data_IF_641492190672
#
_entry.id   IF_641492190672
#
_cell.length_a   1.000
_cell.length_b   1.000
_cell.length_c   1.000
_cell.angle_alpha   90.00
_cell.angle_beta   90.00
_cell.angle_gamma   90.00
#
_symmetry.space_group_name_H-M   'P 1'
#
loop_
_entity.id
_entity.type
_entity.pdbx_description
1 polymer ?
#
# COMPACT_ATOMS: atom_id res chain seq x y z
N UNK A 1 -16.60 29.73 14.32
CA UNK A 1 -17.64 30.01 14.15
C UNK A 1 -17.28 30.34 12.49
N UNK A 2 -17.55 29.19 11.48
CA UNK A 2 -17.85 29.45 10.31
C UNK A 2 -18.35 28.47 9.61
N UNK A 3 -19.89 29.28 9.11
CA UNK A 3 -20.87 29.16 8.56
C UNK A 3 -20.77 28.60 6.92
N UNK A 4 -19.94 27.28 7.00
CA UNK A 4 -19.70 26.94 5.48
C UNK A 4 -20.39 25.63 5.29
N UNK A 5 -21.13 25.20 5.96
CA UNK A 5 -21.71 24.08 6.45
C UNK A 5 -23.36 24.07 5.87
N UNK A 6 -24.11 25.23 5.57
CA UNK A 6 -25.41 25.11 5.10
C UNK A 6 -26.00 25.32 3.90
N UNK A 7 -25.05 25.05 2.75
CA UNK A 7 -25.54 24.85 1.08
C UNK A 7 -25.89 23.72 0.64
N UNK A 8 -25.46 23.11 1.06
CA UNK A 8 -26.22 20.97 0.64
C UNK A 8 -27.76 21.80 -0.24
N UNK A 9 -28.33 22.82 0.96
CA UNK A 9 -29.71 22.12 0.84
C UNK A 9 -29.70 22.98 -1.24
N UNK A 10 -28.99 23.88 -1.55
CA UNK A 10 -28.88 24.44 -2.85
C UNK A 10 -28.84 22.84 -3.81
N UNK A 11 -28.20 22.35 -3.49
CA UNK A 11 -27.98 20.79 -4.31
C UNK A 11 -29.70 20.20 -4.27
N UNK A 12 -30.58 20.42 -3.42
CA UNK A 12 -31.86 19.52 -3.49
C UNK A 12 -32.51 20.25 -4.80
N UNK A 13 -32.71 21.54 -5.16
CA UNK A 13 -33.02 22.24 -6.34
C UNK A 13 -32.37 21.89 -7.49
N UNK A 14 -31.39 21.57 -7.69
CA UNK A 14 -30.62 20.76 -8.78
C UNK A 14 -30.82 19.17 -9.08
N UNK A 15 -31.40 18.97 -8.16
CA UNK A 15 -31.59 17.34 -7.95
C UNK A 15 -33.24 17.06 -8.59
N UNK A 16 -33.91 18.55 -8.19
CA UNK A 16 -35.67 18.47 -8.77
C UNK A 16 -35.48 18.88 -10.25
N UNK A 17 -34.34 19.38 -11.06
CA UNK A 17 -34.14 19.77 -12.26
C UNK A 17 -34.35 19.52 -13.22
N UNK A 18 -33.96 18.09 -13.32
CA UNK A 18 -34.03 17.14 -14.52
C UNK A 18 -35.64 16.66 -14.43
N UNK A 19 -35.99 16.50 -13.10
CA UNK A 19 -37.23 16.13 -12.94
C UNK A 19 -38.43 17.46 -13.49
N UNK A 20 -38.03 18.41 -13.28
CA UNK A 20 -38.53 20.09 -13.91
C UNK A 20 -38.75 19.72 -15.06
N UNK A 21 -37.87 19.40 -15.39
CA UNK A 21 -37.07 19.69 -16.94
C UNK A 21 -37.58 18.64 -17.71
N UNK A 22 -37.69 17.20 -17.18
CA UNK A 22 -38.59 16.16 -17.97
C UNK A 22 -39.87 16.51 -17.69
N UNK A 23 -40.64 16.93 -16.99
CA UNK A 23 -41.98 17.37 -16.93
C UNK A 23 -42.38 18.24 -18.18
N UNK A 24 -41.57 20.13 -18.05
CA UNK A 24 -41.74 20.68 -18.81
C UNK A 24 -41.52 19.94 -20.08
N UNK A 25 -41.05 19.64 -20.60
CA UNK A 25 -40.31 18.74 -21.99
C UNK A 25 -41.76 17.98 -22.66
N UNK A 26 -42.25 17.21 -21.54
CA UNK A 26 -43.92 16.98 -21.81
C UNK A 26 -45.14 18.00 -21.59
N UNK A 27 -45.35 19.09 -21.50
CA UNK A 27 -46.27 19.68 -21.66
C UNK A 27 -45.82 20.44 -23.22
N UNK A 28 -44.75 20.91 -23.31
CA UNK A 28 -44.23 21.53 -24.75
C UNK A 28 -44.77 20.74 -25.65
N UNK A 29 -44.82 19.57 -25.90
CA UNK A 29 -45.13 18.13 -26.77
C UNK A 29 -46.07 18.01 -26.48
N UNK A 30 -47.05 18.11 -25.97
CA UNK A 30 -48.34 18.11 -25.57
C UNK A 30 -49.24 19.52 -26.32
N UNK A 31 -48.27 20.34 -26.64
CA UNK A 31 -49.05 22.13 -27.05
C UNK A 31 -48.98 21.15 -28.42
N UNK A 32 -48.38 20.96 -29.21
CA UNK A 32 -47.81 20.33 -30.49
C UNK A 32 -48.46 19.95 -31.40
N UNK A 33 -49.80 20.02 -30.92
CA UNK A 33 -51.20 19.32 -31.97
C UNK A 33 -52.15 20.29 -32.43
N UNK A 34 -51.96 21.51 -32.88
CA UNK A 34 -52.76 22.34 -33.12
C UNK A 34 -52.78 23.59 -34.62
N UNK A 35 -52.13 22.94 -35.58
CA UNK A 35 -52.42 23.70 -36.86
C UNK A 35 -52.21 23.01 -38.09
N UNK A 36 -53.41 21.70 -37.76
CA UNK A 36 -54.29 20.84 -39.04
C UNK A 36 -54.92 20.07 -38.88
N UNK A 37 -56.02 20.38 -38.74
CA UNK A 37 -57.23 19.36 -39.01
C UNK A 37 -58.59 19.80 -38.82
N UNK A 38 -59.07 20.25 -39.18
CA UNK A 38 -60.48 21.27 -39.14
C UNK A 38 -61.73 20.18 -39.05
N UNK A 39 -61.38 18.87 -39.94
CA UNK A 39 -62.53 17.90 -40.24
C UNK A 39 -61.75 16.80 -39.19
N UNK A 40 -62.42 16.37 -37.66
CA UNK A 40 -62.50 15.00 -37.25
C UNK A 40 -64.00 15.03 -36.28
N UNK A 41 -65.30 14.42 -36.04
CA UNK A 41 -65.86 14.60 -34.95
C UNK A 41 -64.64 13.86 -33.03
N UNK A 42 -64.95 14.98 -32.23
CA UNK A 42 -64.57 14.43 -31.05
C UNK A 42 -64.27 13.05 -30.69
N UNK A 43 -63.37 11.95 -31.02
CA UNK A 43 -62.25 11.17 -30.60
C UNK A 43 -61.61 11.87 -29.52
N UNK A 44 -61.57 11.89 -28.08
CA UNK A 44 -60.96 12.43 -27.73
C UNK A 44 -60.05 11.38 -26.58
N UNK A 45 -58.08 11.21 -27.62
CA UNK A 45 -57.83 9.71 -26.93
C UNK A 45 -56.95 10.27 -25.89
N UNK A 46 -57.85 9.48 -24.25
CA UNK A 46 -57.35 9.76 -22.84
C UNK A 46 -56.25 8.42 -23.23
N UNK A 47 -55.12 8.46 -23.72
CA UNK A 47 -53.58 8.60 -23.67
C UNK A 47 -53.66 8.15 -22.27
N UNK A 48 -54.10 6.97 -21.19
CA UNK A 48 -53.63 6.67 -20.25
C UNK A 48 -52.47 6.07 -20.49
N UNK A 49 -51.65 7.01 -20.37
CA UNK A 49 -50.10 6.42 -20.54
C UNK A 49 -49.65 6.02 -19.60
N UNK A 50 -49.44 4.47 -19.15
CA UNK A 50 -49.05 3.63 -18.20
C UNK A 50 -47.28 4.06 -18.10
N UNK A 51 -46.97 4.59 -17.08
CA UNK A 51 -45.55 4.83 -16.51
C UNK A 51 -44.74 3.38 -17.32
N UNK A 52 -43.69 3.72 -17.96
CA UNK A 52 -43.32 2.60 -18.49
C UNK A 52 -42.20 2.20 -17.70
N UNK A 53 -42.20 0.94 -16.82
CA UNK A 53 -40.72 0.80 -15.97
C UNK A 53 -39.74 0.98 -16.54
N UNK A 54 -39.19 1.16 -18.05
CA UNK A 54 -37.85 1.69 -18.45
C UNK A 54 -37.61 3.09 -18.18
N UNK A 55 -39.19 4.20 -18.26
CA UNK A 55 -38.51 5.36 -17.93
C UNK A 55 -38.67 5.81 -16.42
N UNK A 56 -38.80 5.07 -15.77
CA UNK A 56 -38.18 5.43 -14.23
C UNK A 56 -37.01 4.34 -13.56
N UNK A 57 -36.58 3.75 -14.44
CA UNK A 57 -34.95 2.79 -13.98
C UNK A 57 -34.36 4.37 -14.70
N UNK A 58 -34.83 5.05 -16.08
CA UNK A 58 -33.69 5.83 -16.72
C UNK A 58 -33.55 6.84 -15.78
N UNK A 59 -34.57 7.00 -14.98
CA UNK A 59 -34.69 8.44 -14.20
C UNK A 59 -34.34 8.64 -13.16
N UNK A 60 -34.26 7.60 -12.69
CA UNK A 60 -33.19 6.81 -11.42
C UNK A 60 -31.45 6.61 -11.83
N UNK A 61 -31.57 6.56 -12.83
CA UNK A 61 -29.73 6.57 -13.51
C UNK A 61 -29.56 7.63 -13.05
N UNK A 62 -30.14 8.39 -14.17
CA UNK A 62 -29.94 10.12 -14.04
C UNK A 62 -29.74 10.65 -13.17
N UNK A 63 -30.79 10.64 -11.34
CA UNK A 63 -30.63 10.97 -10.39
C UNK A 63 -29.63 10.47 -9.89
N UNK A 64 -29.27 9.45 -9.96
CA UNK A 64 -27.87 8.95 -9.34
C UNK A 64 -26.56 8.99 -9.99
N UNK A 65 -26.63 9.11 -11.16
CA UNK A 65 -25.39 9.64 -11.42
C UNK A 65 -25.23 11.47 -11.71
N UNK A 66 -26.51 12.39 -11.22
CA UNK A 66 -26.07 13.70 -10.52
C UNK A 66 -25.53 13.48 -9.36
N UNK A 67 -26.34 12.52 -8.31
CA UNK A 67 -25.83 12.79 -6.64
C UNK A 67 -24.10 11.97 -6.84
N UNK A 68 -24.05 11.39 -7.36
CA UNK A 68 -22.99 10.85 -7.85
C UNK A 68 -21.73 11.96 -7.98
N UNK A 69 -21.95 12.93 -9.04
CA UNK A 69 -21.28 13.93 -9.77
C UNK A 69 -21.40 15.07 -8.52
N UNK A 70 -22.53 15.13 -7.62
CA UNK A 70 -22.13 16.62 -7.08
C UNK A 70 -21.75 15.54 -5.91
N UNK A 71 -21.55 14.33 -4.92
CA UNK A 71 -20.32 13.77 -4.16
C UNK A 71 -19.05 14.26 -4.92
N UNK A 72 -19.01 13.48 -5.97
CA UNK A 72 -17.75 14.00 -6.37
C UNK A 72 -17.29 15.60 -6.16
N UNK A 73 -17.73 15.94 -6.47
CA UNK A 73 -17.40 17.88 -5.94
C UNK A 73 -17.40 18.05 -4.76
N UNK A 74 -17.84 17.60 -4.01
CA UNK A 74 -18.07 17.67 -2.53
C UNK A 74 -16.82 17.53 -1.92
N UNK A 75 -16.47 15.79 -2.34
CA UNK A 75 -15.69 15.39 -1.86
C UNK A 75 -14.07 15.90 -1.16
N UNK A 76 -13.27 16.45 -2.09
CA UNK A 76 -12.68 17.63 -2.24
C UNK A 76 -12.62 18.77 -1.07
N UNK A 77 -13.52 19.02 -0.93
CA UNK A 77 -14.32 20.28 0.08
C UNK A 77 -14.30 19.62 1.41
N UNK A 78 -14.50 18.60 1.71
CA UNK A 78 -14.87 18.22 3.36
C UNK A 78 -13.71 17.06 3.64
N UNK A 79 -12.67 17.59 4.38
CA UNK A 79 -11.81 16.39 4.97
C UNK A 79 -12.52 15.56 6.06
N UNK A 80 -12.57 13.81 5.87
CA UNK A 80 -13.41 13.24 6.68
C UNK A 80 -13.10 12.34 8.20
N UNK A 81 -11.64 12.64 8.12
CA UNK A 81 -11.28 11.74 8.80
C UNK A 81 -10.77 12.25 10.06
N UNK A 82 -11.71 12.02 11.53
CA UNK A 82 -11.13 12.89 12.85
C UNK A 82 -9.61 12.10 13.12
N UNK A 83 -9.48 11.77 14.25
CA UNK A 83 -8.63 11.51 15.19
C UNK A 83 -7.99 10.42 14.85
N UNK A 84 -6.50 9.51 14.33
CA UNK A 84 -6.43 8.37 13.95
C UNK A 84 -5.16 7.97 14.31
N UNK A 85 -5.10 6.49 14.56
CA UNK A 85 -4.04 5.51 15.43
C UNK A 85 -3.79 4.88 14.24
N UNK A 86 -2.69 4.77 14.10
CA UNK A 86 -1.67 4.29 12.54
C UNK A 86 -1.36 3.40 13.54
N UNK A 87 -1.46 1.88 13.25
CA UNK A 87 -0.85 0.56 14.27
C UNK A 87 0.17 -0.22 12.86
N UNK A 88 1.62 -0.29 12.97
CA UNK A 88 2.11 -1.01 12.39
C UNK A 88 1.76 -2.13 12.53
N UNK A 89 1.51 -3.23 11.74
CA UNK A 89 1.41 -4.59 11.25
C UNK A 89 2.49 -5.67 12.72
N UNK A 90 1.95 -6.50 13.66
CA UNK A 90 2.86 -7.24 14.01
C UNK A 90 3.20 -6.16 14.96
N UNK A 91 2.73 -5.10 15.58
CA UNK A 91 3.07 -4.66 16.90
C UNK A 91 2.47 -4.98 18.15
N UNK A 92 2.66 -5.36 19.22
CA UNK A 92 2.21 -5.73 20.51
C UNK A 92 0.81 -5.12 20.69
N UNK A 93 -0.47 -5.51 21.00
CA UNK A 93 -1.47 -5.09 20.53
C UNK A 93 -1.75 -4.65 22.32
N UNK A 94 -1.41 -4.95 23.24
CA UNK A 94 -1.13 -4.33 24.63
C UNK A 94 -0.63 -3.27 24.63
N UNK A 95 0.71 -3.45 24.56
CA UNK A 95 1.59 -2.10 24.19
C UNK A 95 0.86 -1.00 23.72
N UNK A 96 0.19 -1.37 22.09
CA UNK A 96 -0.60 -0.38 21.55
C UNK A 96 -1.85 -0.04 22.23
N UNK A 97 -2.54 -0.99 22.53
CA UNK A 97 -3.99 -0.16 23.39
C UNK A 97 -3.44 0.66 24.56
N UNK A 98 -2.32 0.29 25.39
CA UNK A 98 -1.95 1.40 25.99
C UNK A 98 -0.92 2.48 25.96
N UNK A 99 -0.73 3.15 24.79
CA UNK A 99 0.07 3.94 23.97
C UNK A 99 -1.39 4.73 23.73
N UNK A 100 -2.58 4.57 22.80
CA UNK A 100 -3.84 4.89 22.46
C UNK A 100 -4.22 5.60 23.62
N UNK A 101 -4.57 4.91 24.77
CA UNK A 101 -5.02 5.41 26.37
C UNK A 101 -4.44 6.49 26.45
N UNK A 102 -2.69 6.66 26.67
CA UNK A 102 -1.61 7.15 27.03
C UNK A 102 -1.81 8.48 26.35
N UNK A 103 -2.26 8.64 24.89
CA UNK A 103 -2.51 9.50 24.01
C UNK A 103 -4.03 10.26 23.91
N UNK A 104 -4.79 9.37 24.30
CA UNK A 104 -6.19 9.70 24.99
C UNK A 104 -6.92 9.81 23.74
N UNK A 105 -6.31 8.62 22.80
CA UNK A 105 -7.03 8.34 21.42
C UNK A 105 -8.01 7.17 21.32
N UNK A 106 -8.36 6.84 22.56
CA UNK A 106 -8.92 6.03 22.44
C UNK A 106 -10.31 5.61 21.88
N UNK A 107 -11.34 6.50 21.01
CA UNK A 107 -12.22 6.54 20.43
C UNK A 107 -11.94 6.81 19.08
N UNK A 108 -10.53 6.95 18.68
CA UNK A 108 -9.80 7.23 17.46
C UNK A 108 -9.48 6.32 16.35
N UNK A 109 -9.58 6.66 14.60
CA UNK A 109 -10.31 5.53 13.97
C UNK A 109 -8.78 4.99 13.86
N UNK A 110 -8.72 3.78 13.92
CA UNK A 110 -7.51 2.48 14.13
C UNK A 110 -7.17 2.31 12.06
N UNK A 111 -5.85 1.95 11.88
CA UNK A 111 -5.89 1.53 10.72
C UNK A 111 -4.41 0.48 10.82
N UNK A 112 -4.45 -0.31 10.40
CA UNK A 112 -3.46 -1.60 10.14
C UNK A 112 -2.72 -1.52 8.81
N UNK A 113 -1.25 -0.93 9.05
CA UNK A 113 -0.73 -1.27 7.90
C UNK A 113 1.08 -1.60 8.20
N UNK A 114 1.41 -2.36 6.98
CA UNK A 114 2.94 -2.58 7.36
C UNK A 114 3.86 -1.53 7.43
N UNK A 115 4.61 -1.76 8.56
CA UNK A 115 5.45 -0.34 8.98
C UNK A 115 6.52 -0.02 8.13
N UNK A 116 6.73 -0.76 6.99
CA UNK A 116 7.85 -0.31 5.84
C UNK A 116 6.90 0.84 5.04
N UNK A 117 6.08 1.07 5.12
CA UNK A 117 5.20 1.92 4.43
C UNK A 117 4.38 2.86 4.73
N UNK A 118 4.48 3.01 6.32
CA UNK A 118 3.52 3.73 7.34
C UNK A 118 3.73 4.97 7.01
N UNK A 119 4.98 5.49 7.44
CA UNK A 119 5.62 7.15 6.31
C UNK A 119 5.19 7.43 5.26
N UNK A 120 5.46 6.57 4.12
CA UNK A 120 5.17 6.75 3.23
C UNK A 120 3.61 6.67 2.53
N UNK A 121 3.05 6.38 3.18
CA UNK A 121 1.48 6.33 3.06
C UNK A 121 0.83 8.01 3.65
N UNK A 122 1.46 7.80 4.54
CA UNK A 122 1.15 8.92 5.81
C UNK A 122 1.22 10.62 5.02
N UNK A 123 2.73 10.37 4.26
CA UNK A 123 2.97 11.36 3.35
C UNK A 123 2.08 11.95 2.11
N UNK A 124 1.61 10.53 1.52
CA UNK A 124 0.65 10.62 0.26
C UNK A 124 -0.73 10.97 1.11
N UNK A 125 -1.48 11.08 1.74
CA UNK A 125 -2.44 10.66 2.54
C UNK A 125 -2.86 11.87 3.49
N UNK A 126 -1.94 12.95 3.73
CA UNK A 126 -2.13 14.24 4.98
C UNK A 126 -3.15 14.45 4.41
N UNK A 127 -4.05 14.97 2.90
CA UNK A 127 -5.41 15.22 2.87
C UNK A 127 -6.56 15.14 3.36
N UNK A 128 -6.43 13.72 4.09
CA UNK A 128 -7.92 12.97 4.15
C UNK A 128 -8.12 13.46 5.61
N UNK A 129 -7.37 13.74 6.31
CA UNK A 129 -7.86 14.38 7.54
C UNK A 129 -8.14 15.57 8.00
N UNK A 130 -8.81 15.89 9.16
CA UNK A 130 -9.46 16.98 9.59
C UNK A 130 -8.07 18.38 10.42
N UNK A 131 -8.06 19.54 10.03
CA UNK A 131 -7.01 20.33 10.42
C UNK A 131 -7.16 20.04 11.68
N UNK A 132 -7.50 19.64 12.50
CA UNK A 132 -7.45 19.66 14.30
C UNK A 132 -7.51 18.16 14.54
N UNK A 133 -7.47 17.35 13.36
CA UNK A 133 -7.29 15.86 14.29
C UNK A 133 -6.06 15.55 14.07
N UNK A 134 -5.96 14.69 15.46
CA UNK A 134 -4.37 14.03 16.51
C UNK A 134 -4.41 12.87 14.86
N UNK A 135 -3.06 12.54 15.00
CA UNK A 135 -2.66 11.20 14.36
C UNK A 135 -1.28 10.94 14.83
N UNK A 136 -1.04 9.45 15.52
CA UNK A 136 -0.63 8.53 16.09
C UNK A 136 -0.20 7.71 15.57
N UNK A 137 1.79 7.43 15.07
CA UNK A 137 1.52 6.34 14.93
C UNK A 137 2.35 5.51 15.78
N UNK A 138 1.94 4.02 15.81
CA UNK A 138 2.48 2.85 16.67
C UNK A 138 3.13 1.73 16.05
N UNK A 139 4.30 1.29 16.42
CA UNK A 139 5.50 0.40 16.52
C UNK A 139 6.77 0.43 15.75
N UNK A 140 7.15 -0.75 15.26
CA UNK A 140 8.08 -1.12 14.58
C UNK A 140 9.01 -0.30 13.26
N UNK A 141 8.57 1.13 13.20
CA UNK A 141 8.77 2.04 11.96
C UNK A 141 10.07 1.89 12.11
N UNK A 142 10.32 1.59 10.42
CA UNK A 142 11.76 2.10 9.82
C UNK A 142 12.29 3.32 9.90
N UNK A 143 13.47 3.67 10.38
CA UNK A 143 14.28 5.14 10.45
C UNK A 143 15.12 5.36 8.85
N UNK A 144 13.93 6.20 8.89
CA UNK A 144 14.37 6.68 6.97
C UNK A 144 15.78 7.65 7.03
N UNK A 145 16.41 7.21 5.65
CA UNK A 145 17.52 8.06 5.66
C UNK A 145 17.29 9.65 5.67
N UNK A 146 16.30 10.23 5.68
CA UNK A 146 15.80 11.81 5.67
C UNK A 146 14.60 11.75 6.48
N UNK A 147 14.96 12.93 7.34
CA UNK A 147 13.94 13.27 8.28
C UNK A 147 12.44 13.63 7.43
N UNK A 148 11.31 13.31 7.56
CA UNK A 148 10.04 13.42 6.87
C UNK A 148 9.99 14.88 7.59
N UNK A 149 9.23 15.55 6.79
CA UNK A 149 8.39 17.12 7.10
C UNK A 149 7.13 16.51 6.67
N UNK A 150 5.93 16.68 7.59
CA UNK A 150 4.85 17.04 7.52
C UNK A 150 4.40 18.10 7.91
N UNK A 151 3.22 18.55 7.17
CA UNK A 151 1.98 19.64 7.42
C UNK A 151 0.99 19.78 8.73
N UNK A 152 1.57 19.20 9.40
CA UNK A 152 0.60 18.76 10.58
C UNK A 152 1.02 18.04 11.17
N UNK A 153 0.75 18.30 12.93
CA UNK A 153 1.79 17.62 13.93
C UNK A 153 1.22 15.92 13.96
N UNK A 154 2.83 15.36 14.18
CA UNK A 154 2.37 13.84 13.70
C UNK A 154 2.93 13.47 14.90
N UNK A 155 2.29 12.13 16.07
CA UNK A 155 3.25 11.66 16.66
C UNK A 155 3.70 10.52 16.46
N UNK A 156 5.06 10.14 16.64
CA UNK A 156 5.66 8.47 16.15
C UNK A 156 6.49 8.03 17.58
N UNK A 157 5.29 6.92 18.08
CA UNK A 157 6.21 5.97 19.08
C UNK A 157 6.47 5.05 18.77
N UNK A 158 7.68 4.51 18.72
CA UNK A 158 8.33 2.81 18.09
C UNK A 158 8.46 1.94 19.05
N UNK A 159 8.37 0.73 19.17
CA UNK A 159 8.25 -0.01 19.54
C UNK A 159 9.75 -1.50 18.72
N UNK A 160 10.88 -1.30 18.78
CA UNK A 160 11.58 -1.93 18.01
C UNK A 160 10.91 -3.73 18.02
N UNK A 161 10.93 -4.40 17.21
CA UNK A 161 10.89 -5.46 17.37
C UNK A 161 11.96 -6.56 17.64
N UNK A 162 11.87 -7.25 18.55
CA UNK A 162 13.31 -8.12 19.04
C UNK A 162 13.50 -8.87 17.50
N UNK A 163 14.46 -9.13 16.87
CA UNK A 163 14.92 -9.97 16.00
C UNK A 163 14.18 -11.34 15.78
N UNK A 164 13.68 -11.86 15.38
CA UNK A 164 13.49 -13.33 15.78
C UNK A 164 14.39 -14.39 15.66
N UNK A 165 14.68 -15.03 16.81
CA UNK A 165 15.86 -15.97 16.44
C UNK A 165 15.36 -17.10 15.61
N UNK A 166 16.05 -16.94 13.90
CA UNK A 166 15.99 -17.61 13.70
C UNK A 166 16.87 -18.73 13.77
N UNK A 167 16.62 -20.21 14.10
CA UNK A 167 17.05 -21.41 14.17
C UNK A 167 18.24 -21.54 12.62
N UNK A 168 19.35 -20.89 12.56
CA UNK A 168 19.93 -21.12 11.30
C UNK A 168 20.96 -22.51 11.72
N UNK A 169 20.74 -22.99 9.82
CA UNK A 169 21.13 -23.85 10.04
C UNK A 169 21.91 -24.22 8.81
N UNK A 170 23.16 -24.52 8.70
CA UNK A 170 24.26 -24.57 7.44
C UNK A 170 24.72 -26.09 7.10
N UNK A 171 24.77 -26.03 5.78
CA UNK A 171 25.19 -27.63 5.49
C UNK A 171 26.85 -27.18 4.56
N UNK A 172 27.90 -27.68 5.12
CA UNK A 172 29.55 -27.22 4.46
C UNK A 172 29.92 -28.25 3.76
N UNK A 173 29.85 -28.03 2.84
CA UNK A 173 30.95 -28.94 1.47
C UNK A 173 32.28 -28.51 1.49
N UNK A 174 32.94 -29.26 2.36
CA UNK A 174 34.63 -28.38 1.90
C UNK A 174 35.89 -29.82 2.54
N UNK A 175 36.95 -29.18 2.25
CA UNK A 175 38.40 -30.11 2.22
C UNK A 175 38.28 -29.65 3.12
N UNK A 176 38.06 -28.92 4.12
CA UNK A 176 38.71 -27.69 5.45
C UNK A 176 37.28 -27.77 6.30
N UNK A 177 36.62 -29.05 6.67
CA UNK A 177 35.66 -28.66 7.37
C UNK A 177 35.42 -28.33 8.89
N UNK A 178 36.79 -28.20 9.51
CA UNK A 178 37.07 -28.04 11.10
C UNK A 178 36.96 -26.15 10.91
N UNK A 179 37.50 -25.96 9.71
CA UNK A 179 37.91 -24.20 9.61
C UNK A 179 36.59 -23.80 9.63
N UNK A 180 35.75 -24.45 8.94
CA UNK A 180 34.24 -23.49 8.31
C UNK A 180 33.57 -24.32 10.00
N UNK A 181 33.38 -25.09 10.77
CA UNK A 181 32.72 -25.36 12.64
C UNK A 181 33.36 -24.42 13.24
N UNK A 182 34.95 -24.17 13.22
CA UNK A 182 34.78 -22.81 14.54
C UNK A 182 33.90 -21.78 13.48
N UNK A 183 34.49 -20.97 12.93
CA UNK A 183 33.64 -20.10 12.48
C UNK A 183 32.22 -19.88 12.83
N UNK A 184 31.45 -21.01 12.16
CA UNK A 184 29.99 -21.14 12.59
C UNK A 184 29.70 -21.14 14.31
N UNK A 185 30.30 -21.86 14.92
CA UNK A 185 30.50 -22.65 16.00
C UNK A 185 30.30 -20.97 17.07
N UNK A 186 31.18 -20.77 16.92
CA UNK A 186 31.59 -18.72 16.93
C UNK A 186 30.47 -17.97 17.11
N UNK A 187 28.81 -18.40 16.12
CA UNK A 187 27.90 -17.69 16.24
C UNK A 187 26.61 -18.51 16.79
N UNK A 188 27.27 -19.70 17.12
CA UNK A 188 25.69 -20.61 17.38
C UNK A 188 25.25 -21.04 16.68
N UNK A 189 25.88 -20.98 15.83
CA UNK A 189 24.90 -21.88 14.39
C UNK A 189 25.15 -23.40 14.34
N UNK A 190 23.96 -23.83 13.80
CA UNK A 190 23.91 -25.26 13.92
C UNK A 190 24.36 -25.81 12.00
N UNK A 191 25.16 -26.77 12.18
CA UNK A 191 25.90 -27.60 10.87
C UNK A 191 25.14 -29.08 10.66
N UNK A 192 23.81 -28.84 9.66
CA UNK A 192 23.96 -30.09 9.14
C UNK A 192 24.20 -31.09 8.33
N UNK A 193 24.67 -32.49 8.67
CA UNK A 193 25.49 -33.12 7.83
C UNK A 193 25.00 -33.97 6.60
N UNK A 194 23.52 -33.26 6.40
CA UNK A 194 22.98 -33.81 4.96
C UNK A 194 21.97 -31.85 4.92
N UNK A 195 22.21 -31.31 3.46
CA UNK A 195 21.21 -30.39 3.16
C UNK A 195 19.80 -31.00 3.34
N UNK A 196 19.20 -29.88 4.30
CA UNK A 196 17.17 -30.42 4.16
C UNK A 196 16.53 -29.08 3.61
N UNK A 197 15.11 -29.47 4.10
CA UNK A 197 14.37 -28.15 3.66
C UNK A 197 14.62 -27.07 4.45
N UNK A 198 15.22 -26.95 5.68
CA UNK A 198 15.54 -25.99 6.67
C UNK A 198 17.16 -25.12 6.61
N UNK A 199 18.27 -26.09 5.75
CA UNK A 199 19.11 -25.65 5.26
C UNK A 199 18.90 -23.93 4.72
N UNK A 200 19.40 -23.24 5.30
CA UNK A 200 19.87 -21.60 5.15
C UNK A 200 20.88 -21.33 4.42
N UNK A 201 21.77 -21.60 4.40
CA UNK A 201 23.41 -21.79 3.79
C UNK A 201 23.65 -22.97 3.36
N UNK A 202 24.38 -22.78 2.19
CA UNK A 202 25.28 -24.11 1.83
C UNK A 202 26.82 -23.45 0.96
N UNK A 203 27.51 -23.90 1.95
CA UNK A 203 28.99 -23.42 1.93
C UNK A 203 29.66 -24.34 1.24
N UNK A 204 29.91 -23.89 -0.11
CA UNK A 204 30.62 -24.60 -1.19
C UNK A 204 32.38 -24.31 -1.26
N UNK A 205 33.45 -25.37 -0.83
CA UNK A 205 34.44 -24.92 -0.88
C UNK A 205 35.31 -26.25 -1.12
N UNK A 206 35.28 -26.65 -2.45
CA UNK A 206 36.00 -28.12 -2.92
C UNK A 206 35.91 -27.30 -5.07
N UNK A 207 36.64 -27.85 -5.46
CA UNK A 207 37.13 -27.59 -6.52
C UNK A 207 36.23 -28.13 -7.59
N UNK A 208 35.55 -29.23 -7.03
CA UNK A 208 34.55 -29.90 -8.09
C UNK A 208 33.09 -29.05 -8.27
N UNK A 209 32.55 -29.40 -9.40
CA UNK A 209 31.38 -28.86 -9.40
C UNK A 209 29.80 -29.25 -8.75
N UNK A 210 29.14 -28.41 -8.00
CA UNK A 210 28.47 -29.30 -7.17
C UNK A 210 27.00 -29.85 -7.78
N UNK A 211 26.44 -30.44 -7.50
CA UNK A 211 25.38 -31.49 -7.86
C UNK A 211 24.26 -30.55 -8.15
N UNK A 212 23.57 -30.85 -9.29
CA UNK A 212 22.34 -30.33 -9.77
C UNK A 212 20.58 -30.29 -9.27
N UNK A 213 21.42 -31.69 -8.44
CA UNK A 213 20.00 -31.58 -7.20
C UNK A 213 20.23 -30.55 -5.66
N UNK A 214 21.03 -30.08 -5.60
CA UNK A 214 21.70 -29.23 -4.79
C UNK A 214 20.93 -28.15 -4.57
N UNK A 215 19.74 -27.47 -3.37
CA UNK A 215 19.03 -26.22 -3.62
C UNK A 215 19.25 -25.78 -2.09
N UNK A 216 19.39 -24.30 -2.37
CA UNK A 216 19.17 -23.29 -0.54
C UNK A 216 19.09 -21.89 -1.10
N UNK A 217 18.59 -21.73 -0.09
CA UNK A 217 18.27 -19.61 -0.11
C UNK A 217 19.57 -19.36 -1.01
N UNK A 218 20.43 -19.30 -0.20
CA UNK A 218 21.79 -18.60 -0.21
C UNK A 218 23.10 -20.28 -0.38
N UNK A 219 24.46 -19.78 -1.04
CA UNK A 219 25.68 -20.56 -1.02
C UNK A 219 26.61 -19.28 -1.19
N UNK A 220 27.43 -20.21 -0.14
CA UNK A 220 28.82 -19.34 -0.03
C UNK A 220 29.88 -19.99 -0.75
N UNK A 221 30.39 -19.27 -2.47
CA UNK A 221 30.93 -20.32 -3.05
C UNK A 221 32.84 -19.42 -2.54
N UNK A 222 33.70 -20.85 -2.35
CA UNK A 222 35.06 -19.85 -1.81
C UNK A 222 35.60 -19.79 -3.56
N UNK A 223 35.16 -20.72 -4.65
CA UNK A 223 36.36 -20.89 -5.89
C UNK A 223 35.08 -19.72 -6.71
N UNK A 224 34.64 -18.65 -7.01
CA UNK A 224 33.90 -18.04 -8.19
C UNK A 224 33.59 -18.72 -9.52
N UNK A 225 34.96 -19.21 -10.00
CA UNK A 225 35.71 -19.82 -11.39
C UNK A 225 34.41 -20.95 -11.87
N UNK A 226 33.81 -21.64 -10.48
CA UNK A 226 33.04 -23.04 -11.42
C UNK A 226 31.71 -22.56 -11.40
N UNK A 227 31.74 -21.17 -10.94
CA UNK A 227 30.07 -20.35 -10.95
C UNK A 227 29.83 -19.73 -12.33
N UNK A 228 29.82 -19.99 -13.14
CA UNK A 228 29.94 -18.50 -14.48
C UNK A 228 29.11 -17.72 -14.35
N UNK A 229 28.04 -18.24 -13.37
CA UNK A 229 26.95 -16.90 -13.56
C UNK A 229 27.68 -15.64 -11.84
N UNK A 230 28.57 -15.44 -11.14
CA UNK A 230 29.21 -14.94 -10.74
C UNK A 230 30.54 -13.98 -11.31
N UNK A 231 30.64 -14.62 -12.74
CA UNK A 231 31.87 -13.86 -13.26
C UNK A 231 31.18 -12.39 -14.10
N UNK A 232 29.56 -12.45 -14.13
CA UNK A 232 28.46 -11.13 -14.01
C UNK A 232 27.88 -10.85 -12.41
N UNK A 233 28.88 -10.97 -11.95
CA UNK A 233 27.97 -10.85 -10.48
C UNK A 233 27.79 -9.33 -9.81
N UNK A 234 26.60 -8.48 -9.34
CA UNK A 234 26.85 -7.28 -9.04
C UNK A 234 27.61 -7.12 -7.99
N UNK A 235 28.61 -5.78 -7.87
CA UNK A 235 29.37 -5.80 -6.54
C UNK A 235 28.14 -4.97 -5.73
N UNK A 236 28.23 -4.81 -4.37
CA UNK A 236 26.86 -4.60 -3.36
C UNK A 236 27.41 -3.38 -3.06
N UNK A 237 26.85 -2.23 -3.55
CA UNK A 237 27.27 -0.90 -2.81
C UNK A 237 26.60 -1.23 -1.09
N UNK A 238 28.03 -0.45 -0.55
CA UNK A 238 27.73 -0.67 1.36
C UNK A 238 28.04 -1.82 1.80
N UNK A 239 28.51 -3.19 1.25
CA UNK A 239 28.86 -4.21 1.73
C UNK A 239 30.72 -3.88 0.92
N UNK A 240 31.20 -4.60 2.01
CA UNK A 240 33.08 -4.60 1.84
C UNK A 240 33.08 -4.58 0.34
N UNK A 241 33.78 -3.23 -0.08
CA UNK A 241 34.48 -3.65 -1.54
C UNK A 241 34.98 -4.91 -2.13
N UNK A 242 34.57 -6.06 -2.18
CA UNK A 242 35.39 -7.43 -2.22
C UNK A 242 34.07 -8.57 -1.94
N UNK A 243 32.98 -8.02 -2.58
CA UNK A 243 31.56 -8.93 -2.39
C UNK A 243 31.07 -8.91 -3.24
N UNK A 244 30.72 -10.12 -4.20
CA UNK A 244 30.22 -10.14 -5.61
C UNK A 244 28.68 -11.54 -5.31
N UNK A 245 27.72 -10.82 -5.53
CA UNK A 245 26.80 -11.99 -5.40
C UNK A 245 25.77 -12.30 -6.83
N UNK A 246 25.38 -13.13 -7.30
CA UNK A 246 24.51 -13.21 -8.49
C UNK A 246 23.66 -14.15 -8.06
N UNK A 247 21.75 -14.13 -8.18
CA UNK A 247 21.15 -14.87 -8.56
C UNK A 247 21.24 -15.85 -9.66
N UNK A 248 21.03 -17.55 -9.00
CA UNK A 248 21.00 -18.69 -9.85
C UNK A 248 20.00 -19.63 -9.62
N UNK A 249 19.17 -20.33 -10.18
CA UNK A 249 18.07 -21.06 -10.04
C UNK A 249 18.59 -21.82 -9.07
N UNK A 250 20.06 -22.21 -8.69
CA UNK A 250 20.20 -23.11 -7.19
C UNK A 250 19.85 -22.11 -5.66
N UNK A 251 19.35 -20.94 -6.19
CA UNK A 251 20.13 -19.94 -4.98
C UNK A 251 21.03 -18.59 -4.93
N UNK A 252 20.57 -17.90 -4.77
CA UNK A 252 21.50 -16.71 -4.58
C UNK A 252 22.77 -17.16 -4.22
N UNK A 253 23.92 -17.00 -4.64
CA UNK A 253 25.54 -17.55 -5.14
C UNK A 253 26.07 -16.03 -4.60
N UNK A 254 27.33 -16.12 -3.28
CA UNK A 254 27.95 -15.11 -3.36
C UNK A 254 28.97 -15.55 -2.77
N UNK A 255 30.22 -14.75 -2.65
CA UNK A 255 31.71 -14.88 -2.83
C UNK A 255 32.03 -13.64 -2.03
N UNK A 256 32.84 -13.63 -1.22
CA UNK A 256 33.73 -12.57 -0.70
C UNK A 256 35.39 -12.95 -0.84
N UNK A 257 36.05 -11.91 -1.07
CA UNK A 257 37.62 -12.36 -1.19
C UNK A 257 38.47 -11.88 0.19
N UNK A 258 37.52 -11.99 1.52
CA UNK A 258 38.32 -12.36 2.63
C UNK A 258 38.22 -13.56 3.07
N UNK A 259 37.75 -14.01 2.67
CA UNK A 259 37.92 -15.45 2.85
C UNK A 259 39.20 -16.95 2.17
N UNK A 260 40.11 -17.25 2.98
CA UNK A 260 39.29 -17.61 4.59
C UNK A 260 39.89 -16.32 5.45
N UNK A 261 38.69 -16.39 6.56
CA UNK A 261 38.80 -14.84 7.82
C UNK A 261 40.50 -15.70 8.72
N UNK A 262 41.08 -14.75 8.47
CA UNK A 262 42.53 -14.66 9.60
C UNK A 262 42.10 -14.55 11.05
N UNK A 263 41.52 -13.52 10.87
CA UNK A 263 40.95 -12.96 12.66
C UNK A 263 39.37 -13.23 12.62
N UNK A 264 39.47 -13.08 13.82
CA UNK A 264 38.23 -13.45 14.50
C UNK A 264 36.80 -12.29 14.00
N UNK A 265 37.34 -10.91 14.30
CA UNK A 265 36.99 -9.61 13.25
C UNK A 265 35.98 -9.97 12.12
N UNK A 266 37.02 -10.86 11.14
CA UNK A 266 36.89 -11.18 9.72
C UNK A 266 36.20 -12.32 9.59
N UNK A 267 35.67 -12.57 10.73
CA UNK A 267 35.04 -14.25 10.47
C UNK A 267 33.45 -13.58 11.08
N UNK A 268 33.90 -12.71 12.26
CA UNK A 268 32.29 -11.91 12.01
C UNK A 268 31.56 -10.99 10.80
N UNK A 269 32.39 -10.14 10.56
CA UNK A 269 32.47 -9.44 9.47
C UNK A 269 31.68 -10.00 7.92
N UNK A 270 32.19 -11.29 8.27
CA UNK A 270 31.70 -12.67 6.89
C UNK A 270 29.97 -12.92 6.91
N UNK A 271 30.27 -13.31 8.40
CA UNK A 271 28.85 -13.74 9.16
C UNK A 271 28.10 -12.45 8.97
N UNK A 272 28.25 -11.53 9.44
CA UNK A 272 27.54 -10.25 9.17
C UNK A 272 26.97 -9.94 7.53
N UNK A 273 27.91 -10.28 6.59
CA UNK A 273 27.65 -10.34 5.52
C UNK A 273 26.34 -10.69 4.55
N UNK A 274 26.75 -12.04 5.44
CA UNK A 274 25.89 -12.81 5.01
C UNK A 274 24.61 -12.70 5.48
N UNK A 275 24.19 -12.48 6.73
CA UNK A 275 22.86 -11.69 7.26
C UNK A 275 22.34 -10.63 6.59
N UNK A 276 22.97 -9.73 6.20
CA UNK A 276 23.08 -8.40 5.40
C UNK A 276 22.21 -8.89 3.92
N UNK A 277 23.06 -10.17 3.38
CA UNK A 277 22.46 -10.91 2.06
C UNK A 277 21.44 -11.64 2.06
N UNK A 278 20.64 -11.85 3.10
CA UNK A 278 19.60 -12.87 3.68
C UNK A 278 18.93 -11.80 3.70
N UNK A 279 18.84 -10.72 4.87
CA UNK A 279 17.33 -10.32 5.42
C UNK A 279 17.61 -8.79 4.72
N UNK A 280 18.90 -8.12 4.12
CA UNK A 280 18.52 -6.55 3.58
C UNK A 280 19.45 -6.55 4.78
N UNK A 281 19.72 -5.03 4.15
CA UNK A 281 20.33 -3.71 5.27
C UNK A 281 19.49 -4.34 6.52
N UNK A 282 20.41 -3.97 7.72
CA UNK A 282 19.67 -3.48 8.83
C UNK A 282 18.65 -2.21 9.03
N UNK A 283 17.37 -2.65 9.21
CA UNK A 283 16.31 -1.75 9.35
C UNK A 283 16.52 -1.53 11.09
N UNK A 284 16.88 -0.17 11.17
CA UNK A 284 16.73 0.53 12.64
C UNK A 284 15.60 1.24 12.50
N UNK A 285 14.86 0.96 14.04
CA UNK A 285 13.99 0.92 14.34
C UNK A 285 13.73 2.63 14.66
N UNK A 286 12.82 3.76 13.99
CA UNK A 286 13.43 4.91 14.52
C UNK A 286 12.77 5.63 15.44
N UNK A 287 13.77 6.67 16.05
CA UNK A 287 13.42 6.90 17.59
C UNK A 287 11.64 7.85 17.92
N UNK A 288 11.27 7.52 19.19
CA UNK A 288 10.03 8.11 19.30
C UNK A 288 10.08 9.84 19.35
N UNK A 289 9.23 9.92 18.39
CA UNK A 289 9.50 11.26 18.48
C UNK A 289 8.23 11.90 17.85
N UNK A 290 8.11 13.21 18.35
CA UNK A 290 6.84 14.33 17.98
C UNK A 290 7.30 14.56 16.59
N UNK A 291 6.57 15.21 15.38
CA UNK A 291 6.70 16.21 14.41
C UNK A 291 5.78 16.90 14.15
N UNK A 292 6.63 18.40 14.47
CA UNK A 292 5.44 19.57 14.27
C UNK A 292 5.11 19.77 13.06
N UNK A 293 4.31 20.98 12.95
CA UNK A 293 3.82 20.84 11.32
C UNK A 293 4.72 21.82 10.64
N UNK A 294 5.33 21.40 10.09
CA UNK A 294 6.45 21.88 8.74
C UNK A 294 5.42 23.21 8.22
N UNK A 295 6.47 24.50 8.52
CA UNK A 295 5.51 25.48 6.93
C UNK A 295 6.02 25.60 5.94
N UNK A 296 7.34 24.70 5.68
CA UNK A 296 7.74 24.27 3.93
C UNK A 296 7.03 23.46 3.50
N UNK A 297 6.09 22.71 4.14
CA UNK A 297 5.38 21.79 3.34
C UNK A 297 4.07 22.36 3.69
N UNK A 298 3.02 23.12 3.20
CA UNK A 298 1.66 23.09 2.85
C UNK A 298 1.28 21.86 3.07
N UNK A 299 0.11 21.12 3.99
CA UNK A 299 -0.30 20.32 4.81
C UNK A 299 -1.17 20.54 2.83
N UNK A 300 -0.95 19.65 1.96
CA UNK A 300 -2.11 19.70 0.50
C UNK A 300 -3.55 19.84 0.93
N UNK A 301 -3.72 20.74 0.05
CA UNK A 301 -5.25 21.22 -0.06
C UNK A 301 -6.39 19.29 0.45
N UNK A 302 -7.41 19.24 1.01
CA UNK A 302 -8.20 18.14 1.28
C UNK A 302 -8.65 17.70 -0.13
N UNK A 303 -8.15 16.57 -0.49
CA UNK A 303 -8.67 15.90 -1.82
C UNK A 303 -9.23 14.37 -1.52
N UNK A 304 -10.69 14.50 -1.54
CA UNK A 304 -11.34 12.94 -0.74
C UNK A 304 -11.02 11.60 -1.22
N UNK A 305 -10.80 10.77 -0.03
CA UNK A 305 -10.75 9.98 -0.63
C UNK A 305 -11.48 8.28 -1.49
N UNK A 306 -12.47 9.20 -1.58
CA UNK A 306 -13.28 8.63 -2.57
C UNK A 306 -13.13 8.93 -3.92
N UNK A 307 -12.87 9.93 -4.66
CA UNK A 307 -12.61 10.21 -6.03
C UNK A 307 -12.22 9.55 -7.25
N UNK A 308 -11.54 8.78 -6.79
CA UNK A 308 -11.18 7.17 -7.81
C UNK A 308 -12.51 6.60 -7.69
N UNK A 309 -13.05 6.29 -6.64
CA UNK A 309 -14.34 5.23 -7.01
C UNK A 309 -15.47 6.03 -7.30
N UNK A 310 -15.50 7.23 -7.30
CA UNK A 310 -16.62 8.00 -7.66
C UNK A 310 -16.64 8.41 -9.51
N UNK A 311 -15.22 8.42 -9.79
CA UNK A 311 -14.92 8.67 -11.06
C UNK A 311 -15.63 7.32 -11.59
N UNK A 312 -15.16 6.18 -10.75
CA UNK A 312 -15.43 4.66 -11.98
C UNK A 312 -17.31 4.89 -11.41
N UNK A 313 -17.62 4.67 -10.48
CA UNK A 313 -19.14 5.02 -10.19
C UNK A 313 -20.04 5.69 -11.34
N UNK A 314 -19.70 6.94 -11.90
CA UNK A 314 -19.90 7.87 -13.02
C UNK A 314 -19.77 6.95 -13.86
N UNK A 315 -18.61 6.71 -14.51
CA UNK A 315 -18.32 6.08 -15.86
C UNK A 315 -19.08 4.69 -15.96
N UNK A 316 -19.49 4.14 -15.10
CA UNK A 316 -20.50 2.81 -14.70
C UNK A 316 -21.91 3.32 -14.97
N UNK A 317 -22.71 4.32 -14.55
CA UNK A 317 -23.99 4.67 -14.94
C UNK A 317 -24.07 5.62 -15.44
N UNK A 318 -22.52 6.38 -16.36
CA UNK A 318 -23.20 6.60 -17.46
C UNK A 318 -23.21 5.52 -18.78
N UNK A 319 -22.35 4.44 -18.52
CA UNK A 319 -22.44 3.43 -19.83
C UNK A 319 -23.64 2.94 -19.56
N UNK A 320 -24.29 2.28 -18.34
CA UNK A 320 -25.49 1.94 -18.10
C UNK A 320 -26.45 2.98 -18.82
N UNK A 321 -26.53 4.61 -18.82
CA UNK A 321 -27.24 5.48 -19.30
C UNK A 321 -27.72 4.95 -20.17
N UNK A 322 -26.31 5.06 -21.34
CA UNK A 322 -26.53 4.62 -22.68
C UNK A 322 -27.15 3.35 -23.00
N UNK A 323 -26.89 2.32 -22.54
CA UNK A 323 -27.37 0.89 -22.79
C UNK A 323 -28.90 1.04 -22.53
N UNK A 324 -29.24 1.51 -21.35
CA UNK A 324 -30.76 1.80 -21.48
C UNK A 324 -31.53 2.58 -22.09
N UNK A 325 -30.71 3.63 -22.59
CA UNK A 325 -31.39 5.00 -23.39
C UNK A 325 -31.60 3.71 -25.26
N UNK A 326 -30.60 3.20 -25.52
CA UNK A 326 -30.27 2.74 -26.89
C UNK A 326 -31.20 1.53 -26.74
N UNK A 327 -31.43 0.52 -25.33
CA UNK A 327 -33.00 -0.08 -25.63
C UNK A 327 -34.06 -0.19 -25.26
N UNK A 328 -34.58 1.76 -25.18
CA UNK A 328 -35.22 2.03 -25.32
C UNK A 328 -35.54 2.86 -26.52
N UNK A 329 -34.71 2.98 -27.72
CA UNK A 329 -34.91 3.21 -29.13
C UNK A 329 -34.96 1.86 -29.93
N UNK A 330 -35.00 0.86 -29.47
CA UNK A 330 -34.99 -0.20 -30.12
C UNK A 330 -36.43 -0.63 -29.33
#
# INVERSE_FOLDING_TARGET
MSYTNALWWLALPILLLPIWWHRRKREQHKAELLATSRFLPRAEPRQVRAWSWRDLILLLVRCLMLAAAIAWLADPIMPRRGDTVIVATGTDPEWADAQVAQAGLAKADRIAMPAARTIAWLRAHQREWRPDARLLVLGDVPMLAQVPEFGRKIELRTLARQPENRERRVHVVSERPEQWRRVFAAAGIAIDEMPGARTSLIVWDRKDAPPASLRAPLWLVTDPALFPELAKAAQAEGLQDKLAYADSPRGRLWHSAAWPPTTVDAARALLDDWQRLHAGPPVYTAPSRVFEASASVRAPAPSGALRDMLMAALAALFVLERILTHARRR
#
